data_IF_161833011384
#
_entry.id   IF_161833011384
#
_cell.length_a   1.000
_cell.length_b   1.000
_cell.length_c   1.000
_cell.angle_alpha   90.00
_cell.angle_beta   90.00
_cell.angle_gamma   90.00
#
_symmetry.space_group_name_H-M   'P 1'
#
loop_
_entity.id
_entity.type
_entity.pdbx_description
1 polymer ?
#
# COMPACT_ATOMS: atom_id res chain seq x y z
N UNK A 1 31.24 24.56 32.59
CA UNK A 1 30.49 24.98 31.47
C UNK A 1 29.38 25.88 32.63
N UNK A 2 29.03 27.02 32.94
CA UNK A 2 27.73 27.41 33.48
C UNK A 2 26.64 27.32 32.65
N UNK A 3 25.15 27.31 33.23
CA UNK A 3 24.32 27.23 33.00
C UNK A 3 23.67 27.82 31.53
N UNK A 4 24.32 29.12 31.43
CA UNK A 4 23.91 30.04 30.24
C UNK A 4 24.62 29.82 29.16
N UNK A 5 25.78 29.15 29.30
CA UNK A 5 26.42 28.60 27.76
C UNK A 5 25.80 27.61 27.05
N UNK A 6 25.52 26.60 27.64
CA UNK A 6 24.64 25.81 27.12
C UNK A 6 23.30 26.36 26.54
N UNK A 7 22.45 27.23 27.18
CA UNK A 7 21.41 27.61 26.56
C UNK A 7 21.96 29.28 25.15
N UNK A 8 22.65 29.64 24.89
CA UNK A 8 23.34 30.12 24.23
C UNK A 8 23.49 29.48 23.07
N UNK A 9 24.32 28.01 23.03
CA UNK A 9 24.51 27.20 22.01
C UNK A 9 23.82 26.49 21.07
N UNK A 10 22.40 26.03 22.06
CA UNK A 10 21.07 25.46 21.80
C UNK A 10 20.37 26.19 21.22
N UNK A 11 20.45 27.56 21.90
CA UNK A 11 19.35 29.29 20.55
C UNK A 11 20.12 29.43 19.36
N UNK A 12 21.81 29.41 19.24
CA UNK A 12 22.19 29.54 18.00
C UNK A 12 21.93 28.07 17.23
N UNK A 13 22.41 27.09 17.42
CA UNK A 13 21.90 25.73 16.51
C UNK A 13 20.87 26.12 16.28
N UNK A 14 19.38 26.27 17.13
CA UNK A 14 17.70 26.63 16.59
C UNK A 14 18.24 27.36 15.31
N UNK A 15 18.59 28.91 15.56
CA UNK A 15 18.76 29.92 14.87
C UNK A 15 19.21 29.94 13.45
N UNK A 16 20.35 28.75 13.42
CA UNK A 16 21.29 28.15 12.39
C UNK A 16 20.10 27.39 11.47
N UNK A 17 19.75 26.37 12.11
CA UNK A 17 18.41 25.07 11.69
C UNK A 17 17.63 25.87 10.96
N UNK A 18 17.17 26.81 11.60
CA UNK A 18 15.55 27.78 11.25
C UNK A 18 15.68 28.26 9.62
N UNK A 19 17.74 28.58 9.43
CA UNK A 19 17.74 29.37 7.96
C UNK A 19 18.44 28.22 7.11
N UNK A 20 18.01 26.89 7.40
CA UNK A 20 18.82 25.69 6.74
C UNK A 20 17.70 25.30 5.67
N UNK A 21 16.40 25.26 6.55
CA UNK A 21 15.44 24.71 5.70
C UNK A 21 14.45 25.66 4.65
N UNK A 22 14.32 24.83 3.86
CA UNK A 22 13.56 25.67 2.87
C UNK A 22 12.39 26.31 3.02
N UNK A 23 11.72 27.81 2.60
CA UNK A 23 10.83 28.14 3.20
C UNK A 23 10.00 28.25 2.27
N UNK A 24 10.19 27.94 1.08
CA UNK A 24 8.88 27.75 0.18
C UNK A 24 8.23 25.95 -0.07
N UNK A 25 7.27 25.87 -1.25
CA UNK A 25 7.03 24.34 -1.54
C UNK A 25 7.36 23.94 -2.17
N UNK A 26 7.87 24.80 -3.36
CA UNK A 26 8.85 24.54 -4.37
C UNK A 26 9.91 24.37 -4.59
N UNK A 27 11.05 24.77 -3.18
CA UNK A 27 12.39 24.60 -2.34
C UNK A 27 12.29 22.66 -2.36
N UNK A 28 11.23 22.51 -1.74
CA UNK A 28 10.83 21.17 -0.58
C UNK A 28 10.67 20.07 -1.64
N UNK A 29 10.34 20.46 -2.98
CA UNK A 29 9.92 19.61 -4.15
C UNK A 29 11.22 19.14 -4.65
N UNK A 30 11.74 20.33 -5.22
CA UNK A 30 13.68 20.25 -5.85
C UNK A 30 14.21 19.50 -4.73
N UNK A 31 14.29 19.65 -3.61
CA UNK A 31 15.30 18.66 -2.51
C UNK A 31 14.69 17.54 -2.13
N UNK A 32 13.35 17.04 -2.39
CA UNK A 32 12.56 15.99 -2.47
C UNK A 32 13.32 15.34 -3.40
N UNK A 33 12.93 15.91 -4.70
CA UNK A 33 13.46 15.49 -6.11
C UNK A 33 15.23 14.64 -6.28
N UNK A 34 15.70 15.79 -5.78
CA UNK A 34 17.54 15.35 -5.03
C UNK A 34 17.24 14.65 -4.03
N UNK A 35 16.78 14.13 -3.21
CA UNK A 35 17.49 13.11 -2.01
C UNK A 35 17.01 11.38 -1.96
N UNK A 36 15.53 11.60 -3.43
CA UNK A 36 14.99 10.45 -4.05
C UNK A 36 16.36 9.99 -4.91
N UNK A 37 17.36 10.69 -5.50
CA UNK A 37 18.65 10.10 -6.22
C UNK A 37 19.30 9.19 -5.50
N UNK A 38 19.81 10.04 -4.03
CA UNK A 38 20.68 9.57 -3.09
C UNK A 38 20.21 8.09 -2.76
N UNK A 39 20.87 6.77 -2.83
CA UNK A 39 20.95 5.88 -2.71
C UNK A 39 20.91 5.10 -1.21
N UNK A 40 19.82 4.77 -0.48
CA UNK A 40 20.33 4.64 1.08
C UNK A 40 21.40 4.07 1.37
N UNK A 41 22.38 4.69 0.92
CA UNK A 41 23.71 3.77 1.80
C UNK A 41 23.59 4.45 3.31
N UNK A 42 23.80 3.94 4.64
CA UNK A 42 24.52 4.06 5.66
C UNK A 42 25.92 4.98 5.40
N UNK A 43 25.90 6.20 6.04
CA UNK A 43 26.86 7.51 6.17
C UNK A 43 28.15 6.11 6.59
N UNK A 44 29.23 6.12 6.29
CA UNK A 44 30.49 5.66 6.37
C UNK A 44 31.01 6.31 7.61
N UNK A 45 30.49 7.63 8.25
CA UNK A 45 30.72 7.98 9.70
C UNK A 45 29.67 8.78 10.12
N UNK A 46 29.01 7.66 11.07
CA UNK A 46 28.33 8.08 11.66
C UNK A 46 29.18 7.56 12.70
N UNK A 47 29.87 8.78 13.56
CA UNK A 47 30.13 8.94 14.48
C UNK A 47 29.99 8.06 15.74
N UNK A 48 30.67 7.39 16.39
CA UNK A 48 30.28 5.79 17.12
C UNK A 48 30.43 6.98 18.49
N UNK A 49 30.45 8.12 18.71
CA UNK A 49 29.86 9.24 19.57
C UNK A 49 28.84 9.34 19.72
N UNK A 50 28.30 10.14 18.19
CA UNK A 50 26.72 10.22 18.25
C UNK A 50 26.04 8.98 18.98
N UNK A 51 26.38 7.60 19.00
CA UNK A 51 25.30 6.52 18.81
C UNK A 51 25.56 6.42 20.49
N UNK A 52 26.95 6.34 21.20
CA UNK A 52 26.75 6.64 22.37
C UNK A 52 26.27 7.98 23.14
N UNK A 53 26.10 9.23 22.70
CA UNK A 53 25.31 9.87 22.76
C UNK A 53 23.91 9.54 23.27
N UNK A 54 23.53 9.31 22.22
CA UNK A 54 22.00 8.80 21.57
C UNK A 54 21.68 7.71 23.09
N UNK A 55 22.48 6.46 22.85
CA UNK A 55 22.65 5.53 23.78
C UNK A 55 22.32 5.83 25.49
N UNK A 56 23.18 7.02 25.58
CA UNK A 56 23.37 7.27 27.07
C UNK A 56 21.96 8.04 27.46
N UNK A 57 21.26 9.04 26.19
CA UNK A 57 20.20 9.80 26.30
C UNK A 57 19.29 9.06 26.48
N UNK A 58 18.60 7.48 26.09
CA UNK A 58 18.10 6.91 25.80
C UNK A 58 17.73 6.04 27.17
N UNK A 59 18.85 5.51 27.73
CA UNK A 59 19.40 5.14 28.86
C UNK A 59 18.62 5.61 30.26
N UNK A 60 19.28 7.51 30.54
CA UNK A 60 18.90 8.25 31.16
C UNK A 60 17.03 8.85 31.38
N UNK A 61 16.04 7.76 30.11
CA UNK A 61 14.77 8.13 30.10
C UNK A 61 14.50 9.14 29.20
N UNK A 62 15.44 9.88 28.84
CA UNK A 62 15.46 11.01 28.35
C UNK A 62 14.74 10.64 26.59
N UNK A 63 13.33 10.89 26.02
CA UNK A 63 13.37 10.68 24.44
C UNK A 63 12.66 12.06 24.20
N UNK A 64 13.56 12.39 23.09
CA UNK A 64 13.08 13.52 22.58
C UNK A 64 12.36 13.84 21.73
N UNK A 65 10.93 13.72 22.27
CA UNK A 65 9.91 13.84 21.15
C UNK A 65 10.06 15.06 20.22
N UNK A 66 10.49 14.86 19.06
CA UNK A 66 9.74 15.62 17.70
C UNK A 66 8.64 16.02 18.06
N UNK A 67 7.71 16.98 18.18
CA UNK A 67 6.94 17.20 18.42
C UNK A 67 6.74 18.30 16.41
N UNK A 68 6.64 17.37 15.78
CA UNK A 68 6.70 18.11 14.80
C UNK A 68 4.92 18.68 14.31
N UNK A 69 4.88 20.61 14.46
CA UNK A 69 3.91 20.97 14.58
C UNK A 69 2.82 20.08 13.60
N UNK A 70 1.52 20.34 13.61
CA UNK A 70 0.94 19.61 12.82
C UNK A 70 0.51 20.82 11.65
N UNK A 71 1.61 19.76 10.11
CA UNK A 71 1.56 20.63 8.96
C UNK A 71 -0.06 21.01 8.79
N UNK A 72 -0.06 22.87 9.00
CA UNK A 72 -1.16 23.45 8.48
C UNK A 72 -1.19 23.20 6.83
N UNK A 73 -2.51 21.99 6.89
CA UNK A 73 -2.58 21.76 5.17
C UNK A 73 -3.08 22.50 4.53
N UNK A 74 -1.97 23.28 3.28
CA UNK A 74 -1.83 24.43 2.99
C UNK A 74 -3.31 23.88 1.82
N UNK A 75 -4.95 24.77 1.83
CA UNK A 75 -5.83 24.32 0.81
C UNK A 75 -5.57 24.06 -0.42
N UNK A 76 -4.39 23.81 -0.70
CA UNK A 76 -3.65 22.81 -2.14
C UNK A 76 -4.46 21.73 -2.39
N UNK A 77 -3.97 20.92 -1.26
CA UNK A 77 -5.13 19.85 -1.60
C UNK A 77 -6.19 19.82 -0.81
N UNK A 78 -6.88 20.79 -0.53
CA UNK A 78 -8.56 20.51 -0.70
C UNK A 78 -9.30 20.79 -2.04
N UNK A 79 -8.48 21.65 -2.91
CA UNK A 79 -8.66 21.51 -4.04
C UNK A 79 -8.48 20.69 -5.14
N UNK A 80 -7.19 19.84 -4.63
CA UNK A 80 -7.25 19.00 -5.39
C UNK A 80 -8.55 17.64 -5.03
N UNK A 81 -8.90 17.48 -3.73
CA UNK A 81 -9.72 16.84 -3.47
C UNK A 81 -11.45 18.02 -4.22
N UNK A 82 -11.57 18.20 -4.54
CA UNK A 82 -12.60 19.26 -5.01
C UNK A 82 -12.59 19.19 -6.60
N UNK A 83 -11.65 18.14 -7.32
CA UNK A 83 -11.38 17.16 -8.22
C UNK A 83 -12.20 15.72 -8.21
N UNK A 84 -12.94 15.79 -7.39
CA UNK A 84 -13.74 14.43 -6.57
C UNK A 84 -14.74 14.14 -7.81
N UNK A 85 -15.01 14.48 -9.10
CA UNK A 85 -15.25 14.00 -10.17
C UNK A 85 -15.10 12.80 -10.17
N UNK A 86 -16.65 11.81 -10.03
CA UNK A 86 -16.42 10.14 -10.12
C UNK A 86 -15.58 10.40 -11.65
N UNK A 87 -14.64 9.77 -11.43
CA UNK A 87 -13.38 9.10 -12.42
C UNK A 87 -13.71 7.69 -12.32
N UNK A 88 -14.52 6.87 -11.96
CA UNK A 88 -14.12 5.85 -12.73
C UNK A 88 -14.14 6.12 -14.00
N UNK A 89 -12.94 5.01 -14.30
CA UNK A 89 -12.29 4.85 -15.59
C UNK A 89 -13.08 4.26 -16.48
N UNK A 90 -13.93 5.18 -17.62
CA UNK A 90 -14.70 5.29 -18.19
C UNK A 90 -13.56 5.04 -19.49
N UNK A 91 -12.88 4.98 -19.30
CA UNK A 91 -11.76 4.68 -20.34
C UNK A 91 -10.11 3.92 -20.15
N UNK A 92 -11.01 2.19 -19.60
CA UNK A 92 -9.96 1.40 -19.85
C UNK A 92 -10.02 0.24 -21.19
N UNK A 93 -9.79 0.49 -22.35
CA UNK A 93 -9.52 -0.25 -23.67
C UNK A 93 -10.30 -1.44 -23.46
N UNK A 94 -10.00 -2.44 -22.64
CA UNK A 94 -10.96 -3.56 -22.26
C UNK A 94 -11.41 -3.77 -21.34
N UNK A 95 -12.82 -4.12 -21.03
CA UNK A 95 -13.66 -4.37 -19.86
C UNK A 95 -13.08 -5.36 -19.07
N UNK A 96 -13.29 -4.98 -17.49
CA UNK A 96 -12.64 -5.77 -16.31
C UNK A 96 -13.45 -7.01 -16.76
N UNK A 97 -12.67 -8.27 -16.01
CA UNK A 97 -13.17 -9.61 -16.06
C UNK A 97 -13.03 -10.45 -14.35
N UNK A 98 -13.88 -10.84 -13.89
CA UNK A 98 -13.64 -11.68 -13.12
C UNK A 98 -12.41 -12.04 -13.35
N UNK A 99 -11.86 -12.49 -11.80
CA UNK A 99 -10.47 -13.51 -11.96
C UNK A 99 -10.63 -14.65 -11.98
N UNK A 100 -11.92 -15.17 -11.96
CA UNK A 100 -12.26 -16.86 -11.90
C UNK A 100 -14.18 -16.23 -11.49
N UNK A 101 -14.60 -17.51 -11.78
CA UNK A 101 -16.18 -17.72 -11.85
C UNK A 101 -16.06 -18.10 -10.56
N UNK A 102 -16.92 -17.73 -9.60
CA UNK A 102 -17.65 -18.15 -8.29
C UNK A 102 -18.61 -17.34 -7.98
N UNK A 103 -18.92 -17.41 -5.92
CA UNK A 103 -19.45 -17.27 -5.30
C UNK A 103 -19.39 -16.07 -4.33
N UNK A 104 -19.51 -14.64 -4.49
CA UNK A 104 -19.39 -13.30 -3.52
C UNK A 104 -19.71 -14.00 -2.22
N UNK A 105 -19.15 -14.07 -1.17
CA UNK A 105 -18.70 -14.38 0.26
C UNK A 105 -18.79 -13.28 1.12
N UNK A 106 -17.84 -12.45 0.80
CA UNK A 106 -17.35 -10.98 1.49
C UNK A 106 -17.71 -9.60 0.90
N UNK A 107 -17.96 -8.83 1.00
CA UNK A 107 -17.60 -7.21 0.29
C UNK A 107 -16.78 -6.37 0.98
N UNK A 108 -16.60 -5.20 0.62
CA UNK A 108 -15.89 -4.06 0.66
C UNK A 108 -16.41 -3.36 1.73
N UNK A 109 -15.31 -3.32 2.85
CA UNK A 109 -15.60 -2.57 3.88
C UNK A 109 -14.60 -2.10 4.62
N UNK A 110 -14.75 -0.96 5.58
CA UNK A 110 -13.34 -0.77 6.00
C UNK A 110 -12.25 -1.57 6.90
N UNK A 111 -12.62 -2.76 7.34
CA UNK A 111 -12.62 -3.55 7.94
C UNK A 111 -11.83 -5.02 7.00
N UNK A 112 -12.17 -5.03 5.82
CA UNK A 112 -12.24 -6.00 4.82
C UNK A 112 -11.85 -4.85 3.43
N UNK A 113 -10.47 -4.30 2.86
CA UNK A 113 -10.09 -3.84 2.07
C UNK A 113 -10.49 -4.38 0.54
N UNK A 114 -11.25 -5.67 0.40
CA UNK A 114 -11.36 -6.04 -0.73
C UNK A 114 -12.71 -6.67 -0.77
N UNK A 115 -12.56 -7.65 -1.51
CA UNK A 115 -14.18 -8.72 -1.92
C UNK A 115 -13.43 -9.71 -1.69
N UNK A 116 -14.43 -11.18 -1.35
CA UNK A 116 -13.42 -12.16 -1.39
C UNK A 116 -14.51 -13.38 -1.91
N UNK A 117 -14.30 -14.31 -3.65
CA UNK A 117 -15.12 -14.99 -4.17
C UNK A 117 -14.68 -16.04 -3.97
N UNK A 118 -15.61 -16.91 -3.68
CA UNK A 118 -15.64 -18.37 -3.09
C UNK A 118 -15.38 -18.89 -4.54
N UNK A 119 -14.92 -19.80 -4.27
CA UNK A 119 -13.95 -21.03 -5.77
C UNK A 119 -13.34 -22.05 -5.17
N UNK A 120 -13.35 -23.55 -6.31
CA UNK A 120 -12.48 -24.60 -5.80
C UNK A 120 -11.05 -24.39 -5.74
N UNK A 121 -10.58 -24.91 -4.88
CA UNK A 121 -9.27 -25.59 -4.71
C UNK A 121 -8.61 -25.60 -5.85
N UNK A 122 -7.22 -24.77 -6.00
CA UNK A 122 -6.70 -25.24 -7.61
C UNK A 122 -7.20 -24.23 -9.08
N UNK A 123 -8.84 -23.79 -8.88
CA UNK A 123 -9.10 -22.97 -10.01
C UNK A 123 -8.32 -21.81 -10.43
N UNK A 124 -7.76 -22.18 -11.42
CA UNK A 124 -7.26 -20.64 -11.95
C UNK A 124 -7.59 -19.33 -11.44
N UNK A 125 -6.76 -18.51 -11.42
CA UNK A 125 -6.50 -16.64 -10.91
C UNK A 125 -6.37 -16.41 -12.27
N UNK A 126 -7.45 -15.20 -12.68
CA UNK A 126 -6.56 -14.51 -14.29
C UNK A 126 -6.55 -13.18 -13.74
N UNK A 127 -5.67 -12.13 -14.54
CA UNK A 127 -5.55 -11.02 -14.35
C UNK A 127 -7.09 -10.41 -14.74
N UNK A 128 -7.37 -9.11 -13.92
CA UNK A 128 -8.93 -8.50 -14.00
C UNK A 128 -8.89 -7.25 -15.70
N UNK A 129 -7.63 -7.20 -15.25
CA UNK A 129 -7.19 -6.94 -16.61
C UNK A 129 -5.42 -6.60 -16.61
N UNK A 130 -5.39 -6.28 -17.98
CA UNK A 130 -4.00 -6.74 -18.91
C UNK A 130 -2.98 -5.39 -17.54
N UNK A 131 -1.93 -6.14 -17.39
CA UNK A 131 -0.67 -5.25 -16.69
C UNK A 131 0.67 -6.07 -16.93
N UNK A 132 1.81 -5.71 -15.59
CA UNK A 132 2.57 -5.69 -15.41
C UNK A 132 2.87 -6.58 -13.84
N UNK A 133 2.97 -7.85 -13.40
CA UNK A 133 2.94 -7.98 -12.00
C UNK A 133 4.06 -7.17 -11.38
N UNK A 134 3.93 -6.82 -9.99
CA UNK A 134 4.80 -5.92 -9.66
C UNK A 134 5.33 -6.68 -8.57
N UNK A 135 4.57 -7.54 -8.03
CA UNK A 135 5.18 -8.35 -6.69
C UNK A 135 4.59 -9.66 -7.01
N UNK A 136 5.19 -10.62 -6.53
CA UNK A 136 4.75 -11.96 -5.44
C UNK A 136 5.49 -12.33 -4.56
N UNK A 137 4.91 -12.28 -3.03
CA UNK A 137 4.87 -12.28 -1.72
C UNK A 137 4.15 -13.47 -1.43
N UNK A 138 4.79 -13.28 0.23
CA UNK A 138 4.19 -14.07 1.29
C UNK A 138 3.84 -13.35 2.66
N UNK A 139 2.56 -13.24 2.82
CA UNK A 139 2.22 -12.60 4.12
C UNK A 139 1.85 -14.20 5.30
N UNK A 140 2.95 -14.01 6.11
CA UNK A 140 2.47 -15.05 7.03
C UNK A 140 1.21 -14.71 7.85
N UNK A 141 1.28 -13.51 7.83
CA UNK A 141 -0.17 -13.52 9.18
C UNK A 141 -1.23 -13.20 8.17
N UNK A 142 -1.37 -12.56 7.40
CA UNK A 142 -3.16 -12.39 6.73
C UNK A 142 -2.97 -13.14 5.66
N UNK A 143 -2.09 -12.45 4.69
CA UNK A 143 -2.94 -12.64 3.02
C UNK A 143 -2.41 -13.99 2.03
N UNK A 144 -1.31 -14.61 3.10
CA UNK A 144 -1.29 -16.10 2.64
C UNK A 144 -0.04 -15.49 1.31
N UNK A 145 -0.35 -16.04 0.34
CA UNK A 145 0.83 -15.96 -0.68
C UNK A 145 -0.44 -15.10 -2.06
N UNK A 146 0.58 -14.02 -2.31
CA UNK A 146 -0.43 -13.44 -3.08
C UNK A 146 0.61 -12.76 -4.14
N UNK A 147 -0.23 -12.05 -5.23
CA UNK A 147 -0.14 -11.16 -6.24
C UNK A 147 -0.56 -9.68 -6.69
N UNK A 148 0.73 -9.02 -6.78
CA UNK A 148 0.05 -7.49 -7.03
C UNK A 148 0.34 -7.34 -8.57
N UNK A 149 -0.39 -7.01 -9.39
CA UNK A 149 -0.50 -6.61 -10.66
C UNK A 149 -0.70 -5.10 -10.84
N UNK A 150 0.36 -4.36 -11.27
CA UNK A 150 0.16 -2.56 -11.75
C UNK A 150 -0.52 -2.98 -13.07
N UNK A 151 -1.40 -1.66 -13.25
CA UNK A 151 -1.98 -1.64 -14.89
C UNK A 151 -1.78 -0.15 -14.91
N UNK A 152 -2.46 0.56 -15.85
CA UNK A 152 -2.43 1.99 -16.37
C UNK A 152 -3.30 2.34 -15.89
N UNK A 153 -2.85 3.81 -15.80
CA UNK A 153 -3.59 4.69 -14.85
C UNK A 153 -3.66 4.67 -13.14
N UNK A 154 -2.59 4.55 -12.52
CA UNK A 154 -2.26 4.42 -11.30
C UNK A 154 -3.16 3.02 -10.37
N UNK A 155 -3.66 2.47 -11.67
CA UNK A 155 -4.49 1.59 -11.14
C UNK A 155 -3.76 0.09 -10.33
N UNK A 156 -4.19 -0.69 -9.85
CA UNK A 156 -3.63 -2.33 -9.07
C UNK A 156 -4.69 -3.24 -8.42
N UNK A 157 -4.40 -4.07 -9.15
CA UNK A 157 -5.61 -5.42 -8.67
C UNK A 157 -4.02 -6.54 -7.48
N UNK A 158 -4.88 -7.04 -5.99
CA UNK A 158 -4.33 -7.85 -5.38
C UNK A 158 -5.15 -8.91 -5.72
N UNK A 159 -4.24 -10.57 -5.66
CA UNK A 159 -4.89 -11.40 -5.58
C UNK A 159 -4.35 -12.61 -4.46
N UNK A 160 -5.03 -12.36 -3.66
CA UNK A 160 -4.36 -13.20 -2.05
C UNK A 160 -5.06 -14.68 -1.46
N UNK A 161 -4.73 -15.07 -0.65
CA UNK A 161 -5.08 -16.80 -0.41
C UNK A 161 -4.19 -17.59 -1.65
N UNK A 162 -3.69 -17.52 -2.07
CA UNK A 162 -2.78 -18.04 -3.79
C UNK A 162 -2.73 -19.47 -2.92
N UNK A 163 -2.73 -20.62 -3.50
CA UNK A 163 -2.05 -22.29 -3.70
C UNK A 163 -0.80 -22.16 -3.84
N UNK A 164 -0.73 -21.87 -5.63
CA UNK A 164 0.42 -21.73 -6.62
C UNK A 164 0.80 -20.69 -7.18
N UNK A 165 1.63 -19.90 -7.05
CA UNK A 165 1.88 -19.03 -8.10
C UNK A 165 2.75 -19.08 -9.07
N UNK A 166 2.28 -19.07 -10.30
CA UNK A 166 3.08 -19.18 -11.67
C UNK A 166 3.63 -17.76 -12.37
N UNK A 167 3.34 -16.85 -12.20
CA UNK A 167 3.83 -15.46 -12.50
C UNK A 167 5.06 -15.00 -11.33
N UNK A 168 6.47 -14.22 -12.15
CA UNK A 168 7.13 -13.47 -10.65
C UNK A 168 7.12 -12.35 -11.40
N UNK A 169 7.73 -11.31 -10.44
CA UNK A 169 7.95 -9.88 -10.63
C UNK A 169 8.31 -9.24 -12.18
N UNK A 170 8.02 -8.40 -13.10
CA UNK A 170 8.23 -8.05 -13.82
C UNK A 170 7.76 -8.25 -15.26
N UNK A 171 6.76 -9.81 -15.15
CA UNK A 171 5.91 -10.23 -15.55
C UNK A 171 4.81 -9.32 -16.65
N UNK A 172 4.96 -8.98 -18.15
CA UNK A 172 3.61 -8.70 -18.72
C UNK A 172 3.16 -9.93 -18.71
N UNK A 173 1.50 -9.63 -18.35
CA UNK A 173 0.37 -10.46 -18.22
C UNK A 173 -1.08 -9.99 -18.56
N UNK A 174 -1.21 -10.56 -19.54
CA UNK A 174 -3.24 -10.01 -20.41
C UNK A 174 -4.21 -10.99 -19.50
N UNK A 175 -5.29 -10.47 -19.71
CA UNK A 175 -6.24 -11.10 -19.01
C UNK A 175 -6.19 -12.62 -18.90
N UNK A 176 -6.17 -12.96 -20.32
CA UNK A 176 -6.24 -14.71 -20.78
C UNK A 176 -4.92 -15.62 -20.02
N UNK A 177 -3.94 -14.88 -19.28
CA UNK A 177 -2.96 -15.23 -18.50
C UNK A 177 -3.18 -16.25 -17.15
N UNK A 178 -2.57 -16.95 -16.62
CA UNK A 178 -2.86 -17.41 -15.42
C UNK A 178 -1.62 -17.35 -14.25
N UNK A 179 -2.16 -16.30 -12.83
CA UNK A 179 -1.28 -15.79 -12.43
C UNK A 179 -1.00 -16.98 -11.07
N UNK A 180 -2.05 -17.71 -11.02
CA UNK A 180 -1.79 -18.80 -10.08
C UNK A 180 -3.31 -19.36 -10.30
N UNK A 181 -3.62 -20.12 -8.80
CA UNK A 181 -4.49 -20.89 -8.35
C UNK A 181 -5.20 -20.44 -7.34
N UNK A 182 -6.72 -20.70 -6.95
CA UNK A 182 -7.61 -20.66 -5.89
C UNK A 182 -6.56 -21.69 -4.57
N UNK A 183 -6.31 -21.22 -3.69
CA UNK A 183 -5.48 -21.48 -2.24
C UNK A 183 -6.42 -21.57 -0.98
N UNK A 184 -5.54 -21.70 -0.14
CA UNK A 184 -5.89 -21.52 1.41
C UNK A 184 -5.04 -20.93 2.31
N UNK A 185 -3.76 -20.21 1.90
CA UNK A 185 -2.74 -19.99 2.33
C UNK A 185 -3.30 -18.73 3.16
N UNK A 186 -2.26 -17.99 4.07
CA UNK A 186 -2.60 -17.22 4.87
C UNK A 186 -3.68 -17.30 5.95
N UNK A 187 -4.68 -16.35 6.62
CA UNK A 187 -6.06 -16.62 7.32
C UNK A 187 -7.04 -16.84 6.47
N UNK A 188 -7.58 -17.51 6.45
CA UNK A 188 -8.48 -17.83 5.53
C UNK A 188 -9.71 -19.11 6.65
N UNK A 189 -11.09 -18.90 6.03
CA UNK A 189 -12.02 -19.80 6.13
C UNK A 189 -12.39 -20.85 5.28
N UNK A 190 -11.66 -20.99 4.46
CA UNK A 190 -12.46 -21.53 3.01
C UNK A 190 -11.64 -21.45 1.93
N UNK A 191 -11.37 -22.03 0.91
CA UNK A 191 -11.21 -21.90 -0.47
C UNK A 191 -11.52 -20.80 -1.28
N UNK A 192 -11.26 -19.50 -1.27
CA UNK A 192 -11.24 -18.05 -1.78
C UNK A 192 -10.15 -16.99 -2.77
N UNK A 193 -10.69 -16.62 -3.58
CA UNK A 193 -9.90 -15.42 -3.88
C UNK A 193 -10.60 -14.10 -3.27
N UNK A 194 -9.09 -13.54 -2.49
CA UNK A 194 -8.94 -11.89 -2.09
C UNK A 194 -8.49 -11.08 -2.75
N UNK A 195 -9.55 -10.37 -3.26
CA UNK A 195 -9.26 -9.41 -4.15
C UNK A 195 -9.76 -7.94 -3.94
N UNK A 196 -8.46 -7.12 -3.86
CA UNK A 196 -7.76 -5.84 -3.26
C UNK A 196 -8.05 -5.23 -4.97
N UNK A 197 -8.75 -3.57 -4.33
CA UNK A 197 -8.21 -2.64 -5.75
C UNK A 197 -8.08 -1.59 -4.92
N UNK A 198 -6.94 -0.68 -5.94
CA UNK A 198 -6.29 0.48 -5.44
C UNK A 198 -6.53 1.01 -6.27
N UNK A 199 -6.37 2.40 -6.78
CA UNK A 199 -6.42 3.37 -7.45
C UNK A 199 -5.63 4.74 -6.33
N UNK A 200 -4.54 4.80 -7.59
CA UNK A 200 -3.72 5.81 -6.94
C UNK A 200 -3.03 5.67 -4.96
N UNK A 201 -3.28 4.71 -4.90
CA UNK A 201 -2.78 4.52 -3.54
C UNK A 201 -4.34 4.28 -2.67
N UNK A 202 -5.40 4.88 -3.15
CA UNK A 202 -6.56 4.57 -2.39
C UNK A 202 -7.18 3.13 -2.63
N UNK A 203 -8.07 2.24 -1.53
CA UNK A 203 -8.97 1.02 -1.80
C UNK A 203 -10.07 1.89 -2.52
N UNK A 204 -10.35 1.27 -3.60
CA UNK A 204 -11.38 1.12 -4.02
C UNK A 204 -12.61 -0.16 -3.93
N UNK A 205 -13.57 -0.29 -3.60
CA UNK A 205 -14.78 -1.27 -4.21
C UNK A 205 -14.68 -1.93 -4.97
N UNK A 206 -14.21 -3.12 -5.53
CA UNK A 206 -13.65 -3.75 -6.43
C UNK A 206 -15.60 -4.03 -7.40
N UNK A 207 -16.16 -3.55 -6.69
CA UNK A 207 -17.90 -4.40 -6.79
C UNK A 207 -18.60 -3.07 -7.75
N UNK A 208 -18.02 -1.97 -7.75
CA UNK A 208 -18.39 -0.38 -8.47
C UNK A 208 -17.45 -1.15 -10.26
N UNK A 209 -16.52 -1.94 -10.24
CA UNK A 209 -15.53 -2.17 -10.78
C UNK A 209 -15.90 -2.74 -12.17
N UNK A 210 -16.16 -4.28 -11.07
CA UNK A 210 -16.57 -5.72 -11.83
C UNK A 210 -17.90 -6.35 -12.52
N UNK A 211 -17.76 -6.86 -13.15
CA UNK A 211 -18.85 -7.44 -13.43
C UNK A 211 -19.77 -8.19 -12.06
N UNK A 212 -20.85 -8.15 -12.54
CA UNK A 212 -21.79 -8.58 -11.45
C UNK A 212 -21.74 -10.23 -11.12
N UNK A 213 -21.28 -10.34 -9.65
CA UNK A 213 -20.94 -11.94 -9.42
C UNK A 213 -22.30 -12.18 -8.50
N UNK A 214 -22.52 -13.55 -8.76
CA UNK A 214 -23.40 -13.69 -8.23
C UNK A 214 -23.00 -14.40 -6.62
N UNK A 215 -24.30 -14.10 -5.82
CA UNK A 215 -24.33 -14.02 -4.19
C UNK A 215 -24.13 -15.85 -3.96
N UNK A 216 -23.46 -15.78 -2.79
CA UNK A 216 -23.66 -17.93 -2.69
C UNK A 216 -24.83 -17.86 -1.73
N UNK A 217 -25.40 -19.04 -2.28
CA UNK A 217 -26.69 -19.50 -2.19
C UNK A 217 -26.67 -19.94 -0.83
N UNK A 218 -28.44 -19.22 -0.58
CA UNK A 218 -28.05 -20.00 1.22
C UNK A 218 -28.27 -21.30 1.37
N UNK A 219 -27.27 -21.55 2.06
CA UNK A 219 -26.67 -22.85 2.23
C UNK A 219 -28.14 -23.95 3.27
N UNK A 220 -28.88 -24.29 2.46
CA UNK A 220 -29.65 -24.77 2.55
C UNK A 220 -29.60 -25.93 3.49
N UNK A 221 -29.31 -25.92 5.36
CA UNK A 221 -29.34 -26.69 5.93
C UNK A 221 -30.35 -27.92 5.82
N UNK A 222 -30.28 -28.80 5.36
CA UNK A 222 -31.44 -29.23 5.27
C UNK A 222 -31.56 -30.26 6.62
N UNK A 223 -32.98 -29.83 6.78
CA UNK A 223 -33.37 -30.40 8.58
C UNK A 223 -33.50 -31.82 8.08
N UNK A 224 -32.42 -32.48 9.40
CA UNK A 224 -32.45 -33.90 9.77
C UNK A 224 -33.05 -33.89 10.54
#
# INVERSE_FOLDING_TARGET
MSFEAKFSIIYSLKKAFKNLLPKTVDERIVLNRKLSKIKPGLPKRVSLLAIFIYSLFTFLGYFPTFSIPPVKQHQTFAQIQQQKGEVIPSSFTKPLILPHPGYLTTRFSSYHPGIDIAAGLGMPIHPIIDGVVESKSLDIFGLGNYVVVAHEKGFKSKYSHMGRVFVKAGDTVTSDNILGEVGITGRTSGPHTHLEITLNGEFVDPLKLLPEISNMPPTTVAKK
#
